data_IF_202584504929
#
_entry.id   IF_202584504929
#
_cell.length_a   1.000
_cell.length_b   1.000
_cell.length_c   1.000
_cell.angle_alpha   90.00
_cell.angle_beta   90.00
_cell.angle_gamma   90.00
#
_symmetry.space_group_name_H-M   'P 1'
#
loop_
_entity.id
_entity.type
_entity.pdbx_description
1 polymer ?
#
# COMPACT_ATOMS: atom_id res chain seq x y z
N UNK A 1 -29.18 -4.82 -10.85
CA UNK A 1 -28.00 -4.10 -10.45
C UNK A 1 -27.83 -2.73 -10.15
N UNK A 2 -27.17 -2.64 -8.72
CA UNK A 2 -27.25 -1.90 -7.94
C UNK A 2 -26.08 -0.58 -7.57
N UNK A 3 -25.85 0.50 -7.82
CA UNK A 3 -24.71 1.08 -7.71
C UNK A 3 -23.85 0.17 -6.56
N UNK A 4 -24.32 0.34 -5.17
CA UNK A 4 -23.50 -0.63 -4.50
C UNK A 4 -22.92 -1.86 -4.50
N UNK A 5 -23.25 -2.64 -5.84
CA UNK A 5 -22.55 -3.55 -6.25
C UNK A 5 -20.65 -3.33 -6.66
N UNK A 6 -21.23 -2.01 -7.74
CA UNK A 6 -20.30 -1.59 -8.48
C UNK A 6 -18.74 -0.96 -7.35
N UNK A 7 -19.67 -0.02 -5.79
CA UNK A 7 -18.46 0.85 -4.75
C UNK A 7 -18.15 -0.84 -4.33
N UNK A 8 -18.78 -1.91 -3.89
CA UNK A 8 -18.22 -3.06 -3.59
C UNK A 8 -17.16 -3.42 -4.25
N UNK A 9 -16.76 -3.87 -5.54
CA UNK A 9 -15.63 -4.27 -6.05
C UNK A 9 -14.53 -3.42 -6.56
N UNK A 10 -14.43 -2.29 -6.37
CA UNK A 10 -13.84 -1.52 -5.85
C UNK A 10 -12.68 -1.54 -4.47
N UNK A 11 -13.27 -2.49 -3.20
CA UNK A 11 -13.24 -2.28 -2.75
C UNK A 11 -12.29 -1.09 -1.38
N UNK A 12 -13.43 -0.19 -0.74
CA UNK A 12 -13.25 1.32 -0.50
C UNK A 12 -12.04 1.30 0.75
N UNK A 13 -12.18 0.45 1.54
CA UNK A 13 -11.22 -0.16 2.64
C UNK A 13 -9.67 -0.02 2.02
N UNK A 14 -9.33 -0.20 0.74
CA UNK A 14 -8.21 -0.17 0.33
C UNK A 14 -7.42 0.91 -0.41
N UNK A 15 -9.15 1.35 -0.92
CA UNK A 15 -8.83 2.79 -1.46
C UNK A 15 -8.61 4.19 -0.31
N UNK A 16 -8.96 3.64 0.64
CA UNK A 16 -8.74 4.93 1.99
C UNK A 16 -7.43 4.73 2.23
N UNK A 17 -7.32 3.29 2.63
CA UNK A 17 -5.89 3.02 2.95
C UNK A 17 -4.50 3.60 1.98
N UNK A 18 -4.47 3.90 1.00
CA UNK A 18 -3.50 4.03 -0.04
C UNK A 18 -3.95 5.43 -0.10
N UNK A 19 -5.37 6.71 0.15
CA UNK A 19 -5.52 7.88 -0.59
C UNK A 19 -4.69 8.39 0.90
N UNK A 20 -4.57 7.79 2.25
CA UNK A 20 -3.89 8.09 3.23
C UNK A 20 -2.42 8.39 3.11
N UNK A 21 -1.86 7.33 2.23
CA UNK A 21 -0.63 7.29 1.86
C UNK A 21 -0.18 8.10 0.98
N UNK A 22 -0.97 8.20 -0.33
CA UNK A 22 -0.87 9.50 -0.93
C UNK A 22 -0.75 10.81 -0.51
N UNK A 23 -1.77 11.25 0.32
CA UNK A 23 -1.33 12.20 1.18
C UNK A 23 -0.50 12.42 1.66
N UNK A 24 0.04 11.95 2.27
CA UNK A 24 1.55 11.73 2.96
C UNK A 24 2.61 12.03 2.26
N UNK A 25 2.51 11.22 1.25
CA UNK A 25 3.35 12.14 0.02
C UNK A 25 3.52 12.76 -0.13
N UNK A 26 2.46 13.45 -0.66
CA UNK A 26 2.38 14.93 -1.43
C UNK A 26 2.52 16.11 -0.21
N UNK A 27 2.11 15.85 1.02
CA UNK A 27 2.07 17.19 2.01
C UNK A 27 3.95 17.06 2.34
N UNK A 28 4.73 15.75 2.34
CA UNK A 28 6.19 15.43 2.31
C UNK A 28 6.58 16.30 1.61
N UNK A 29 6.20 16.40 0.27
CA UNK A 29 6.87 17.49 -1.04
C UNK A 29 6.47 18.32 -1.13
N UNK A 30 5.09 18.87 -0.65
CA UNK A 30 4.59 19.91 -0.80
C UNK A 30 5.07 21.38 0.23
N UNK A 31 5.87 20.64 1.23
CA UNK A 31 6.37 21.90 2.29
C UNK A 31 6.02 22.86 2.79
N UNK A 32 4.86 22.91 2.84
CA UNK A 32 3.26 23.82 3.37
C UNK A 32 3.08 24.55 1.89
N UNK A 33 3.39 24.77 1.04
CA UNK A 33 3.14 24.96 -0.27
C UNK A 33 1.84 24.37 -1.17
N UNK A 34 0.53 23.81 -0.86
CA UNK A 34 -0.40 23.21 -1.35
C UNK A 34 -1.07 23.80 -2.47
N UNK A 35 -0.86 23.11 -3.84
CA UNK A 35 -1.92 23.47 -5.21
C UNK A 35 -3.02 22.35 -4.78
N UNK A 36 -3.84 22.76 -4.54
CA UNK A 36 -5.47 22.08 -4.36
C UNK A 36 -5.30 21.32 -5.35
N UNK A 37 -5.55 21.93 -6.99
CA UNK A 37 -5.92 21.54 -8.19
C UNK A 37 -4.85 19.92 -8.03
N UNK A 38 -3.79 19.96 -8.01
CA UNK A 38 -2.69 18.72 -8.38
C UNK A 38 -2.83 18.23 -7.06
N UNK A 39 -3.71 18.46 -5.80
CA UNK A 39 -3.70 17.50 -5.02
C UNK A 39 -5.03 16.85 -4.69
N UNK A 40 -6.27 17.60 -5.49
CA UNK A 40 -7.31 17.10 -5.46
C UNK A 40 -7.14 15.87 -6.76
N UNK A 41 -6.58 16.26 -8.11
CA UNK A 41 -6.04 15.39 -9.08
C UNK A 41 -5.38 13.89 -8.80
N UNK A 42 -4.37 14.28 -7.65
CA UNK A 42 -3.81 13.24 -7.25
C UNK A 42 -4.51 12.35 -6.14
N UNK A 43 -5.01 12.51 -5.34
CA UNK A 43 -6.24 11.64 -4.35
C UNK A 43 -6.96 10.63 -5.02
N UNK A 44 -7.78 11.74 -6.24
CA UNK A 44 -9.00 11.12 -7.46
C UNK A 44 -8.30 9.99 -8.29
N UNK A 45 -7.51 10.82 -8.97
CA UNK A 45 -6.61 9.56 -9.62
C UNK A 45 -5.92 8.55 -9.59
N UNK A 46 -5.47 8.59 -8.34
CA UNK A 46 -4.81 7.54 -7.93
C UNK A 46 -5.97 6.43 -7.22
N UNK A 47 -7.24 6.92 -6.69
CA UNK A 47 -7.71 6.06 -6.17
C UNK A 47 -8.57 5.60 -7.20
N UNK A 48 -8.63 5.85 -8.39
CA UNK A 48 -9.38 5.48 -9.82
C UNK A 48 -8.67 4.50 -10.24
N UNK A 49 -7.33 4.67 -10.08
CA UNK A 49 -6.34 3.19 -10.32
C UNK A 49 -6.37 2.31 -9.37
N UNK A 50 -6.09 2.61 -8.09
CA UNK A 50 -6.37 1.58 -7.30
C UNK A 50 -7.44 0.88 -7.41
N UNK A 51 -9.03 1.53 -7.13
CA UNK A 51 -10.00 1.04 -7.76
C UNK A 51 -10.20 -0.16 -9.02
N UNK A 52 -9.67 0.84 -9.99
CA UNK A 52 -9.33 -0.76 -11.23
C UNK A 52 -9.02 -1.97 -11.05
N UNK A 53 -7.45 -1.47 -10.33
CA UNK A 53 -6.43 -2.32 -10.09
C UNK A 53 -7.72 -3.60 -9.09
N UNK A 54 -8.56 -3.03 -8.31
CA UNK A 54 -9.52 -4.09 -7.38
C UNK A 54 -10.11 -4.73 -8.41
N UNK A 55 -10.39 -4.01 -9.02
CA UNK A 55 -12.12 -4.45 -9.77
C UNK A 55 -11.21 -5.49 -10.91
N UNK A 56 -10.25 -5.40 -11.39
CA UNK A 56 -9.53 -6.24 -12.53
C UNK A 56 -9.26 -7.46 -11.43
N UNK A 57 -8.48 -7.18 -10.13
CA UNK A 57 -8.09 -8.64 -9.30
C UNK A 57 -9.25 -9.45 -8.96
N UNK A 58 -10.69 -8.52 -8.30
CA UNK A 58 -11.83 -9.48 -8.00
C UNK A 58 -12.17 -10.66 -9.71
N UNK A 59 -12.23 -10.03 -11.05
CA UNK A 59 -12.12 -10.63 -12.32
C UNK A 59 -10.80 -11.63 -11.85
N UNK A 60 -10.06 -11.57 -11.95
CA UNK A 60 -8.73 -12.73 -12.24
C UNK A 60 -9.28 -14.08 -10.95
N UNK A 61 -9.28 -13.13 -9.59
CA UNK A 61 -9.55 -14.05 -8.65
C UNK A 61 -10.76 -14.83 -7.96
N UNK A 62 -11.55 -15.05 -9.10
CA UNK A 62 -12.84 -15.22 -8.87
C UNK A 62 -13.35 -16.87 -8.74
N UNK A 63 -12.26 -17.75 -8.78
CA UNK A 63 -12.10 -18.94 -9.29
C UNK A 63 -11.77 -19.21 -7.88
N UNK A 64 -10.61 -18.91 -7.06
CA UNK A 64 -9.99 -18.74 -5.92
C UNK A 64 -10.74 -18.09 -4.72
N UNK A 65 -11.38 -17.00 -5.22
CA UNK A 65 -12.34 -16.14 -3.89
C UNK A 65 -13.52 -17.29 -3.58
N UNK A 66 -14.19 -18.03 -5.01
CA UNK A 66 -14.92 -18.82 -4.12
C UNK A 66 -14.75 -20.25 -3.02
N UNK A 67 -13.12 -20.13 -3.34
CA UNK A 67 -12.84 -21.66 -2.08
C UNK A 67 -12.39 -20.96 -0.91
N UNK A 68 -12.54 -19.43 -0.62
CA UNK A 68 -12.21 -18.94 0.51
C UNK A 68 -13.56 -18.09 1.43
N UNK A 69 -13.81 -18.29 2.59
CA UNK A 69 -14.99 -18.27 3.57
C UNK A 69 -15.15 -16.80 3.50
N UNK A 70 -14.07 -15.82 3.70
CA UNK A 70 -13.87 -14.83 3.69
C UNK A 70 -14.74 -13.80 2.35
N UNK A 71 -14.38 -14.76 1.25
CA UNK A 71 -14.44 -14.01 -0.62
C UNK A 71 -15.61 -14.66 -0.74
N UNK A 72 -15.79 -15.97 -0.42
CA UNK A 72 -17.15 -16.56 -1.79
C UNK A 72 -18.31 -15.69 -1.91
N UNK A 73 -18.68 -14.94 -0.74
CA UNK A 73 -19.84 -13.68 -1.16
C UNK A 73 -19.36 -12.52 -1.66
N UNK A 74 -18.56 -12.66 -2.21
CA UNK A 74 -18.11 -11.51 -3.35
C UNK A 74 -19.37 -10.98 -4.70
N UNK A 75 -19.34 -9.92 -4.73
CA UNK A 75 -20.40 -9.47 -5.67
C UNK A 75 -19.81 -10.23 -7.56
N UNK A 76 -18.41 -10.06 -7.69
CA UNK A 76 -18.59 -11.16 -8.74
C UNK A 76 -18.45 -12.61 -8.58
N UNK A 77 -18.60 -13.10 -7.63
CA UNK A 77 -18.14 -14.75 -7.32
C UNK A 77 -19.97 -15.56 -7.44
N UNK A 78 -20.63 -14.32 -6.29
CA UNK A 78 -22.11 -14.25 -6.82
C UNK A 78 -22.70 -14.33 -8.17
N UNK A 79 -22.00 -13.45 -9.38
CA UNK A 79 -22.69 -13.38 -10.54
C UNK A 79 -23.61 -12.03 -10.74
N UNK A 80 -23.43 -11.11 -9.19
CA UNK A 80 -24.32 -10.38 -9.67
C UNK A 80 -23.93 -8.91 -10.76
N UNK A 81 -22.77 -9.06 -10.85
CA UNK A 81 -22.20 -8.26 -11.99
C UNK A 81 -21.35 -9.44 -13.08
N UNK A 82 -21.92 -8.64 -13.99
CA UNK A 82 -21.40 -9.49 -15.31
C UNK A 82 -19.73 -9.04 -15.17
N UNK A 83 -18.61 -10.87 -15.58
CA UNK A 83 -17.33 -10.37 -15.90
C UNK A 83 -16.86 -9.16 -16.72
N UNK A 84 -17.65 -9.00 -18.22
CA UNK A 84 -17.58 -8.18 -19.44
C UNK A 84 -17.88 -6.78 -18.85
N UNK A 85 -18.70 -6.78 -17.81
CA UNK A 85 -19.34 -5.10 -17.31
C UNK A 85 -18.07 -4.59 -16.57
N UNK A 86 -17.79 -5.67 -15.29
CA UNK A 86 -16.35 -5.70 -14.69
C UNK A 86 -15.62 -4.65 -14.99
N UNK A 87 -15.02 -5.82 -16.18
CA UNK A 87 -13.98 -5.58 -17.06
C UNK A 87 -13.81 -3.96 -17.70
N UNK A 88 -15.08 -3.73 -18.70
CA UNK A 88 -15.22 -2.49 -18.93
C UNK A 88 -15.07 -1.56 -18.00
N UNK A 89 -15.50 -1.80 -16.72
CA UNK A 89 -15.89 -1.04 -15.53
C UNK A 89 -14.47 -0.38 -15.19
N UNK A 90 -13.38 -1.55 -15.03
CA UNK A 90 -11.99 -1.54 -14.67
C UNK A 90 -10.99 -0.54 -15.59
N UNK A 91 -11.35 -0.72 -16.91
CA UNK A 91 -10.81 -0.07 -17.90
C UNK A 91 -11.34 1.60 -17.62
N UNK A 92 -12.25 1.68 -17.85
CA UNK A 92 -12.68 2.85 -17.66
C UNK A 92 -11.70 3.84 -16.53
N UNK A 93 -12.28 3.01 -15.51
CA UNK A 93 -11.46 3.80 -14.17
C UNK A 93 -10.50 3.80 -13.70
N UNK A 94 -8.96 2.82 -14.87
CA UNK A 94 -8.21 3.31 -15.22
C UNK A 94 -7.76 4.28 -15.80
N UNK A 95 -8.12 4.09 -17.14
CA UNK A 95 -7.78 5.18 -18.22
C UNK A 95 -8.26 6.49 -17.40
N UNK A 96 -9.38 6.77 -17.11
CA UNK A 96 -9.64 8.21 -16.62
C UNK A 96 -8.71 8.73 -15.53
N UNK A 97 -8.17 7.49 -14.46
CA UNK A 97 -7.60 7.82 -13.38
C UNK A 97 -5.94 8.32 -13.68
N UNK A 98 -5.15 7.37 -14.85
CA UNK A 98 -4.23 7.77 -15.27
C UNK A 98 -4.21 9.27 -16.47
N UNK A 99 -5.51 9.43 -16.84
CA UNK A 99 -5.44 10.31 -17.70
C UNK A 99 -5.50 11.58 -16.82
N UNK A 100 -6.21 11.83 -15.50
CA UNK A 100 -6.23 12.62 -14.78
C UNK A 100 -4.74 12.77 -13.94
N UNK A 101 -3.75 12.19 -14.01
CA UNK A 101 -2.80 12.56 -12.94
C UNK A 101 -1.80 12.65 -14.09
N UNK A 102 -2.08 12.04 -15.29
CA UNK A 102 -1.13 13.07 -16.75
C UNK A 102 -1.25 14.34 -17.07
N UNK A 103 -2.47 14.97 -17.08
CA UNK A 103 -2.92 16.51 -17.42
C UNK A 103 -3.41 17.27 -16.34
N UNK A 104 -3.18 16.96 -15.19
CA UNK A 104 -3.56 17.73 -14.11
C UNK A 104 -2.08 17.77 -13.37
N UNK A 105 -1.46 16.52 -12.84
CA UNK A 105 -0.18 16.37 -12.03
C UNK A 105 0.75 16.21 -13.02
N UNK A 106 1.40 15.34 -12.96
CA UNK A 106 2.17 15.38 -14.17
C UNK A 106 2.88 13.76 -15.11
N UNK A 107 3.67 13.83 -16.01
CA UNK A 107 3.64 12.77 -16.49
C UNK A 107 4.24 11.61 -15.52
N UNK A 108 5.17 11.95 -14.99
CA UNK A 108 5.88 11.00 -14.04
C UNK A 108 4.78 10.42 -13.19
N UNK A 109 3.96 11.17 -12.16
CA UNK A 109 2.95 10.81 -11.44
C UNK A 109 2.46 9.23 -11.94
N UNK A 110 1.45 9.59 -13.57
CA UNK A 110 1.03 8.76 -14.31
C UNK A 110 1.85 7.54 -14.43
N UNK A 111 3.20 7.91 -14.79
CA UNK A 111 4.28 6.75 -15.20
C UNK A 111 3.94 5.77 -13.67
N UNK A 112 4.31 6.32 -12.34
CA UNK A 112 4.65 5.29 -11.16
C UNK A 112 2.67 4.77 -11.55
N UNK A 113 1.75 5.14 -11.43
CA UNK A 113 0.55 4.47 -11.03
C UNK A 113 -0.01 3.82 -12.01
N UNK A 114 0.73 3.33 -12.99
CA UNK A 114 0.61 2.06 -14.41
C UNK A 114 1.81 1.99 -13.96
N UNK A 115 3.10 1.71 -13.43
CA UNK A 115 4.37 1.10 -12.90
C UNK A 115 3.53 0.03 -11.50
N UNK A 116 2.86 1.11 -10.95
CA UNK A 116 1.84 0.37 -9.65
C UNK A 116 0.93 -0.98 -9.90
N UNK A 117 0.30 -0.22 -11.18
CA UNK A 117 -1.51 -1.26 -11.89
C UNK A 117 -0.63 -2.07 -12.23
N UNK A 118 0.74 -2.20 -13.23
CA UNK A 118 1.02 -3.48 -13.90
C UNK A 118 1.54 -4.02 -13.01
N UNK A 119 2.55 -3.98 -12.10
CA UNK A 119 2.63 -4.60 -11.02
C UNK A 119 1.84 -5.88 -10.11
N UNK A 120 0.65 -5.07 -9.51
CA UNK A 120 -0.60 -5.41 -9.01
C UNK A 120 -1.06 -6.33 -9.94
N UNK A 121 -2.08 -5.96 -11.44
CA UNK A 121 -2.90 -6.71 -12.14
C UNK A 121 -1.81 -7.54 -12.88
N UNK A 122 -0.76 -7.44 -13.34
CA UNK A 122 -0.14 -8.24 -14.44
C UNK A 122 0.74 -9.11 -13.58
N UNK A 123 2.03 -8.94 -12.79
CA UNK A 123 2.75 -9.45 -11.89
C UNK A 123 2.27 -10.23 -10.75
N UNK A 124 1.53 -9.73 -9.88
CA UNK A 124 1.05 -10.03 -8.51
C UNK A 124 -0.62 -11.07 -9.15
N UNK A 125 -1.01 -10.30 -9.49
CA UNK A 125 -2.37 -10.91 -9.35
C UNK A 125 -2.78 -11.81 -10.69
N UNK A 126 -2.32 -12.08 -11.71
CA UNK A 126 -2.20 -12.82 -12.80
C UNK A 126 -1.05 -14.30 -13.03
N UNK A 127 -0.27 -13.86 -12.14
CA UNK A 127 0.77 -14.56 -12.22
C UNK A 127 1.43 -15.27 -11.05
N UNK A 128 2.46 -13.93 -10.09
CA UNK A 128 3.25 -15.10 -8.85
C UNK A 128 2.19 -15.25 -7.64
N UNK A 129 0.73 -14.29 -7.55
CA UNK A 129 0.25 -15.08 -6.27
C UNK A 129 -0.53 -16.21 -6.13
N UNK A 130 -0.59 -16.96 -7.29
CA UNK A 130 -0.55 -18.08 -7.68
C UNK A 130 0.34 -19.01 -7.45
N UNK A 131 1.58 -18.56 -7.93
CA UNK A 131 2.54 -19.65 -7.96
C UNK A 131 3.94 -19.59 -7.52
N UNK A 132 4.00 -18.20 -6.85
CA UNK A 132 5.14 -18.29 -5.89
C UNK A 132 4.78 -17.60 -4.54
N UNK A 133 5.93 -18.11 -3.73
CA UNK A 133 6.06 -17.45 -2.50
C UNK A 133 6.09 -15.90 -1.95
N UNK A 134 7.25 -15.38 -3.40
CA UNK A 134 7.75 -14.72 -3.98
C UNK A 134 6.61 -13.27 -4.44
N UNK A 135 5.24 -13.68 -4.58
CA UNK A 135 4.34 -12.95 -4.61
C UNK A 135 3.68 -11.95 -3.49
N UNK A 136 4.20 -12.04 -2.35
CA UNK A 136 4.07 -10.90 -1.77
C UNK A 136 4.89 -9.74 -1.75
N UNK A 137 6.01 -10.15 -2.01
CA UNK A 137 7.25 -9.43 -2.09
C UNK A 137 7.42 -8.13 -3.55
N UNK A 138 7.16 -8.92 -4.66
CA UNK A 138 6.38 -8.06 -6.24
C UNK A 138 4.86 -7.51 -5.49
N UNK A 139 4.34 -7.54 -4.92
CA UNK A 139 3.30 -7.21 -4.90
C UNK A 139 3.15 -5.96 -3.83
N UNK A 140 4.21 -5.94 -2.73
CA UNK A 140 4.53 -4.91 -1.58
C UNK A 140 4.97 -3.46 -2.92
N UNK A 141 5.72 -4.11 -4.05
CA UNK A 141 5.96 -2.65 -4.64
C UNK A 141 4.58 -1.81 -5.24
N UNK A 142 3.60 -2.67 -5.59
CA UNK A 142 2.76 -1.66 -6.28
C UNK A 142 1.88 -1.08 -4.79
N UNK A 143 2.04 -1.16 -3.74
CA UNK A 143 1.13 -0.93 -2.90
C UNK A 143 2.52 0.31 -2.12
N UNK A 144 3.59 0.13 -2.80
CA UNK A 144 4.15 1.37 -1.93
C UNK A 144 4.62 2.39 -3.26
N UNK A 145 3.49 2.38 -4.50
CA UNK A 145 3.23 3.27 -5.28
C UNK A 145 2.40 4.51 -4.91
N UNK A 146 1.77 4.21 -4.27
CA UNK A 146 0.59 5.69 -3.77
C UNK A 146 1.49 6.67 -3.28
N UNK A 147 2.41 6.36 -2.17
CA UNK A 147 3.05 7.92 -1.05
C UNK A 147 3.70 8.44 -2.25
N UNK A 148 4.51 7.08 -3.37
CA UNK A 148 5.91 8.00 -4.44
C UNK A 148 4.48 8.92 -5.19
N UNK A 149 3.65 8.68 -5.90
CA UNK A 149 2.91 9.01 -6.78
C UNK A 149 2.49 10.10 -5.76
N UNK A 150 1.81 10.31 -4.95
CA UNK A 150 1.80 12.30 -4.26
C UNK A 150 3.03 12.45 -3.95
N UNK A 151 4.46 12.26 -3.63
CA UNK A 151 5.79 12.98 -3.80
C UNK A 151 5.75 13.31 -5.37
N UNK A 152 6.56 12.65 -6.08
CA UNK A 152 6.09 12.63 -7.34
C UNK A 152 5.71 14.20 -8.26
N UNK A 153 3.96 13.99 -7.84
CA UNK A 153 2.93 14.82 -8.42
C UNK A 153 3.47 16.05 -8.20
N UNK A 154 4.23 16.88 -6.87
CA UNK A 154 4.96 17.96 -6.48
C UNK A 154 6.08 18.36 -7.00
N UNK A 155 7.20 17.15 -6.71
CA UNK A 155 8.40 17.60 -6.93
C UNK A 155 8.80 17.53 -8.47
N UNK A 156 8.06 16.76 -8.96
CA UNK A 156 7.90 16.33 -10.83
C UNK A 156 9.56 15.01 -11.12
N UNK A 157 10.05 14.92 -9.75
CA UNK A 157 11.11 13.68 -9.79
C UNK A 157 11.48 12.89 -8.80
N UNK A 158 11.69 11.59 -9.15
CA UNK A 158 12.13 10.44 -8.33
C UNK A 158 13.66 10.62 -7.53
N UNK A 159 13.60 11.58 -6.19
CA UNK A 159 14.65 11.78 -5.94
C UNK A 159 14.99 10.45 -4.73
N UNK A 160 15.85 10.57 -3.83
CA UNK A 160 16.41 10.19 -2.61
C UNK A 160 15.00 10.11 -1.53
N UNK A 161 13.81 10.64 -1.60
CA UNK A 161 12.95 11.01 -0.51
C UNK A 161 12.02 9.71 -1.58
N UNK A 162 11.59 10.01 -2.52
CA UNK A 162 10.51 8.97 -3.25
C UNK A 162 11.32 7.76 -2.79
N UNK A 163 12.76 7.54 -3.56
CA UNK A 163 12.91 6.18 -3.35
C UNK A 163 13.37 5.51 -1.73
N UNK A 164 13.16 6.50 -0.67
CA UNK A 164 13.25 6.24 0.57
C UNK A 164 11.64 5.97 0.86
N UNK A 165 10.44 6.81 0.86
CA UNK A 165 8.93 6.38 0.50
C UNK A 165 8.85 4.95 -0.16
N UNK A 166 9.42 4.92 -1.20
CA UNK A 166 9.28 3.00 -1.87
C UNK A 166 9.60 2.30 -1.32
N UNK A 167 11.01 1.61 -0.91
CA UNK A 167 11.55 0.66 0.13
C UNK A 167 10.66 1.26 1.36
N UNK A 168 10.02 2.45 1.91
CA UNK A 168 9.88 2.18 3.75
C UNK A 168 8.50 1.36 3.45
N UNK A 169 7.59 1.80 2.51
CA UNK A 169 6.50 1.14 2.45
C UNK A 169 6.29 -0.27 1.61
N UNK A 170 7.30 -0.74 0.93
CA UNK A 170 7.29 -1.65 0.37
C UNK A 170 7.89 -2.82 1.47
N UNK A 171 8.64 -2.19 2.24
CA UNK A 171 9.08 -3.07 3.86
C UNK A 171 7.76 -3.22 4.84
N UNK A 172 7.22 -2.61 4.59
CA UNK A 172 5.73 -2.27 5.63
C UNK A 172 4.84 -3.42 5.23
N UNK A 173 4.39 -3.29 4.27
CA UNK A 173 3.41 -4.48 3.43
C UNK A 173 3.89 -5.38 3.86
N UNK A 174 5.10 -5.90 3.74
CA UNK A 174 5.25 -7.27 4.41
C UNK A 174 5.13 -7.80 5.23
N UNK A 175 5.64 -7.38 6.41
CA UNK A 175 4.66 -7.98 8.09
C UNK A 175 3.28 -8.07 8.26
N UNK A 176 3.01 -6.42 6.94
CA UNK A 176 1.31 -6.35 7.39
C UNK A 176 0.90 -7.68 6.42
N UNK A 177 1.02 -7.72 5.30
CA UNK A 177 0.68 -9.16 4.78
C UNK A 177 1.25 -10.53 5.20
N UNK A 178 2.05 -10.98 5.82
CA UNK A 178 2.08 -12.14 6.14
C UNK A 178 1.35 -12.26 7.37
N UNK A 179 1.24 -11.26 8.65
CA UNK A 179 0.46 -11.07 9.38
C UNK A 179 -1.26 -11.54 9.02
N UNK A 180 -1.89 -11.02 7.92
CA UNK A 180 -3.17 -11.60 7.26
C UNK A 180 -3.08 -12.71 6.89
N UNK A 181 -1.69 -13.41 6.32
CA UNK A 181 -1.48 -14.79 5.86
C UNK A 181 -1.73 -15.74 7.16
N UNK A 182 -1.29 -15.45 8.09
CA UNK A 182 -1.21 -15.95 9.50
C UNK A 182 -2.89 -16.36 10.01
N UNK A 183 -3.28 -14.99 10.40
CA UNK A 183 -4.88 -14.98 10.93
C UNK A 183 -6.12 -15.58 9.77
N UNK A 184 -5.64 -15.43 8.30
CA UNK A 184 -5.96 -15.87 7.30
C UNK A 184 -5.63 -17.62 6.58
N UNK A 185 -4.78 -18.18 7.56
CA UNK A 185 -4.03 -19.47 7.40
C UNK A 185 -5.09 -20.33 6.60
N UNK A 186 -6.32 -20.69 6.87
CA UNK A 186 -7.38 -21.63 6.38
C UNK A 186 -7.63 -21.13 4.86
N UNK A 187 -7.98 -19.75 4.17
CA UNK A 187 -8.64 -19.37 3.49
C UNK A 187 -7.54 -19.08 2.41
N UNK A 188 -6.37 -19.11 2.91
CA UNK A 188 -4.84 -19.40 2.18
C UNK A 188 -4.56 -20.80 1.57
N UNK A 189 -4.56 -21.48 2.62
CA UNK A 189 -4.79 -23.43 2.39
C UNK A 189 -5.88 -23.76 1.44
N UNK A 190 -7.24 -23.26 1.68
CA UNK A 190 -8.15 -23.65 0.75
C UNK A 190 -8.44 -23.09 -0.46
N UNK A 191 -7.63 -22.01 -0.86
CA UNK A 191 -7.42 -21.84 -2.25
C UNK A 191 -6.10 -22.35 -2.93
N UNK A 192 -5.10 -23.02 -2.12
CA UNK A 192 -3.89 -23.11 -2.43
C UNK A 192 -2.75 -22.38 -2.72
N UNK A 193 -2.89 -20.99 -2.46
CA UNK A 193 -2.46 -19.65 -2.29
C UNK A 193 -1.29 -20.09 -1.56
N UNK A 194 0.49 -20.14 -2.64
CA UNK A 194 1.28 -20.05 -1.83
C UNK A 194 2.13 -19.13 -0.62
N UNK A 195 1.06 -18.53 0.16
CA UNK A 195 1.65 -17.61 1.14
C UNK A 195 2.66 -18.16 2.08
N UNK A 196 3.76 -17.46 2.30
CA UNK A 196 5.11 -18.15 3.29
C UNK A 196 4.46 -18.89 4.48
N UNK A 197 3.87 -18.13 5.09
CA UNK A 197 2.99 -19.52 6.36
C UNK A 197 2.58 -20.50 5.74
N UNK A 198 1.58 -20.47 4.63
CA UNK A 198 1.38 -21.98 4.14
C UNK A 198 2.49 -23.09 3.59
N UNK A 199 3.49 -22.66 2.82
CA UNK A 199 4.13 -22.97 2.17
C UNK A 199 5.70 -23.78 3.22
N UNK A 200 6.10 -22.77 3.94
CA UNK A 200 7.15 -22.69 4.84
C UNK A 200 6.79 -22.88 6.38
N UNK A 201 5.76 -22.79 6.94
CA UNK A 201 5.18 -22.77 8.27
C UNK A 201 5.11 -20.98 8.64
N UNK A 202 4.11 -20.97 9.95
CA UNK A 202 4.14 -20.07 10.85
C UNK A 202 5.65 -19.57 11.11
N UNK A 203 6.45 -20.16 11.76
CA UNK A 203 7.63 -19.95 12.37
C UNK A 203 8.31 -19.59 11.45
N UNK A 204 8.69 -19.83 10.46
CA UNK A 204 9.28 -18.79 9.57
C UNK A 204 8.54 -17.37 8.96
N UNK A 205 7.40 -17.72 8.78
CA UNK A 205 6.89 -16.28 8.66
C UNK A 205 7.02 -15.21 9.92
N UNK A 206 6.96 -15.84 11.39
CA UNK A 206 7.04 -14.92 12.15
C UNK A 206 8.63 -14.31 12.06
N UNK A 207 9.39 -15.15 11.66
CA UNK A 207 10.97 -14.30 11.41
C UNK A 207 11.38 -13.42 10.11
N UNK A 208 10.46 -13.63 9.35
CA UNK A 208 10.52 -12.38 8.64
C UNK A 208 10.04 -11.44 8.79
N UNK A 209 8.31 -11.49 9.56
CA UNK A 209 7.84 -10.43 9.98
C UNK A 209 8.73 -9.40 11.06
N UNK A 210 9.38 -10.36 11.95
CA UNK A 210 10.22 -9.25 12.78
C UNK A 210 11.81 -8.97 11.61
N UNK A 211 12.29 -9.36 10.87
CA UNK A 211 13.24 -9.01 10.16
C UNK A 211 12.94 -7.43 9.21
N UNK A 212 11.49 -8.07 8.38
CA UNK A 212 10.80 -6.79 7.86
C UNK A 212 10.49 -5.85 8.61
N UNK A 213 10.32 -5.38 10.09
CA UNK A 213 9.81 -4.51 10.82
C UNK A 213 11.50 -4.54 11.29
N UNK A 214 12.55 -4.36 10.73
CA UNK A 214 13.47 -4.12 11.91
C UNK A 214 14.01 -2.96 10.46
N UNK A 215 14.24 -3.74 9.44
CA UNK A 215 14.61 -3.43 8.07
C UNK A 215 13.59 -1.73 7.44
N UNK A 216 12.39 -2.04 7.97
CA UNK A 216 11.27 -0.81 7.84
C UNK A 216 11.19 0.27 8.81
N UNK A 217 12.17 0.09 10.28
CA UNK A 217 12.20 0.52 10.95
C UNK A 217 13.58 1.80 10.89
N UNK A 218 14.65 1.14 10.04
CA UNK A 218 15.82 2.09 9.57
C UNK A 218 15.21 2.92 8.25
N UNK A 219 14.35 2.08 7.37
CA UNK A 219 13.96 2.48 6.11
C UNK A 219 13.24 4.32 7.00
N UNK A 220 12.39 3.95 7.52
CA UNK A 220 11.78 5.64 8.35
C UNK A 220 12.36 6.48 8.71
N UNK A 221 13.86 5.80 9.46
CA UNK A 221 14.57 6.76 10.35
C UNK A 221 14.93 7.53 9.03
N UNK A 222 15.56 6.88 7.97
CA UNK A 222 15.90 7.35 6.77
C UNK A 222 15.52 8.80 6.44
N UNK A 223 14.43 9.40 6.14
CA UNK A 223 13.68 10.42 5.50
C UNK A 223 14.21 11.85 6.88
N UNK A 224 14.24 11.27 7.99
CA UNK A 224 14.71 12.76 9.16
C UNK A 224 16.35 12.38 8.94
N UNK A 225 17.03 11.62 8.64
CA UNK A 225 18.99 11.52 8.83
C UNK A 225 19.18 12.31 7.02
N UNK A 226 18.07 11.99 5.62
CA UNK A 226 18.51 12.31 4.61
C UNK A 226 18.16 14.11 4.82
N UNK A 227 17.55 14.42 6.13
CA UNK A 227 17.10 15.50 5.78
C UNK A 227 15.50 16.26 4.96
N UNK A 228 14.48 15.18 5.24
CA UNK A 228 13.02 15.14 4.75
C UNK A 228 12.21 15.20 5.84
N UNK A 229 12.32 14.72 6.74
CA UNK A 229 11.83 15.11 7.65
C UNK A 229 12.13 15.86 9.25
N UNK A 230 11.22 16.24 10.15
CA UNK A 230 11.98 16.67 11.38
C UNK A 230 12.01 15.51 12.30
N UNK A 231 12.28 16.25 13.63
CA UNK A 231 12.48 15.26 14.46
C UNK A 231 11.55 14.94 15.39
N UNK A 232 10.13 15.21 15.53
CA UNK A 232 8.95 15.35 16.17
C UNK A 232 8.68 13.61 14.97
N UNK A 233 8.52 13.71 13.35
CA UNK A 233 8.47 12.43 12.79
C UNK A 233 9.68 11.31 13.50
N UNK A 234 10.61 11.78 13.34
CA UNK A 234 11.83 10.85 14.08
C UNK A 234 11.08 9.80 15.43
N UNK A 235 10.84 10.82 16.21
CA UNK A 235 10.48 10.37 17.43
C UNK A 235 9.06 9.24 17.21
N UNK A 236 8.40 9.93 16.83
CA UNK A 236 6.94 8.81 16.36
C UNK A 236 6.96 7.80 15.61
N UNK A 237 8.59 7.89 14.29
CA UNK A 237 8.95 6.93 13.57
C UNK A 237 9.24 5.54 14.57
N UNK A 238 10.22 5.86 15.25
CA UNK A 238 11.29 5.40 16.49
C UNK A 238 10.06 5.02 17.67
N UNK A 239 9.51 5.19 17.91
CA UNK A 239 8.12 5.01 18.80
C UNK A 239 7.13 3.65 18.34
N UNK A 240 6.65 4.20 17.12
CA UNK A 240 5.60 3.53 16.25
C UNK A 240 6.87 1.95 15.71
N UNK A 241 8.05 2.30 15.41
CA UNK A 241 8.51 0.78 15.07
C UNK A 241 9.27 -0.16 16.40
N UNK A 242 9.78 0.47 17.35
CA UNK A 242 10.25 -0.42 18.55
C UNK A 242 9.02 -1.15 18.68
N UNK A 243 7.71 -0.29 19.22
CA UNK A 243 6.46 -1.34 19.24
C UNK A 243 5.85 -2.24 18.65
N UNK A 244 6.34 -1.89 17.32
CA UNK A 244 5.81 -2.99 16.45
C UNK A 244 6.81 -4.05 16.39
N UNK A 245 8.26 -4.01 16.61
CA UNK A 245 9.08 -4.82 16.67
C UNK A 245 8.91 -5.51 17.96
N UNK A 246 8.56 -5.09 18.93
CA UNK A 246 8.28 -5.51 20.96
C UNK A 246 7.05 -6.71 20.62
N UNK A 247 5.56 -6.04 19.74
CA UNK A 247 4.54 -7.01 19.39
C UNK A 247 5.32 -8.29 18.57
N UNK A 248 6.07 -8.10 17.39
CA UNK A 248 6.34 -9.19 16.89
C UNK A 248 7.55 -10.16 17.06
N UNK A 249 7.81 -9.86 18.11
CA UNK A 249 8.99 -10.67 19.41
C UNK A 249 7.67 -11.71 20.01
N UNK A 250 7.14 -10.94 20.95
CA UNK A 250 6.14 -11.44 21.54
C UNK A 250 5.12 -12.77 20.83
N UNK A 251 4.97 -12.69 19.71
CA UNK A 251 4.55 -13.83 18.72
C UNK A 251 5.29 -15.11 18.82
N UNK A 252 6.56 -15.12 19.13
CA UNK A 252 7.18 -16.22 20.01
C UNK A 252 6.38 -17.18 21.25
N UNK A 253 6.01 -16.14 21.30
CA UNK A 253 5.57 -16.72 23.24
C UNK A 253 3.72 -16.83 23.07
N UNK A 254 3.07 -16.58 21.77
CA UNK A 254 1.67 -16.73 21.31
C UNK A 254 1.17 -17.83 21.82
N UNK A 255 0.32 -18.17 22.49
CA UNK A 255 -0.76 -19.09 22.44
C UNK A 255 -1.55 -19.12 21.23
N UNK A 256 -1.62 -18.08 21.22
CA UNK A 256 -2.68 -18.11 19.37
C UNK A 256 -2.06 -17.35 18.29
N UNK A 257 -1.77 -18.03 17.50
CA UNK A 257 -1.35 -17.02 16.37
C UNK A 257 -1.88 -16.06 15.79
N UNK A 258 -3.27 -16.82 15.37
CA UNK A 258 -4.45 -16.35 14.68
C UNK A 258 -4.78 -14.69 15.55
N UNK A 259 -4.92 -14.90 16.61
CA UNK A 259 -5.13 -13.66 17.60
C UNK A 259 -3.92 -12.51 17.84
N UNK A 260 -2.68 -13.26 17.90
CA UNK A 260 -1.64 -12.51 17.73
C UNK A 260 -1.47 -11.81 16.07
N UNK A 261 -1.81 -12.80 14.98
CA UNK A 261 -1.32 -11.93 14.17
C UNK A 261 -2.27 -10.87 13.77
N UNK A 262 -3.46 -11.34 14.25
CA UNK A 262 -4.38 -9.84 13.74
C UNK A 262 -4.15 -8.86 14.40
N UNK A 263 -3.71 -8.41 15.89
CA UNK A 263 -3.31 -7.50 17.02
C UNK A 263 -1.96 -6.81 15.75
N UNK A 264 -1.53 -7.30 15.11
CA UNK A 264 0.18 -7.57 14.95
C UNK A 264 -0.26 -6.19 13.32
N UNK A 265 -1.03 -6.99 12.58
CA UNK A 265 -2.01 -6.29 11.45
C UNK A 265 -2.62 -5.14 11.92
N UNK A 266 -3.69 -4.68 12.75
CA UNK A 266 -4.40 -3.94 12.97
C UNK A 266 -3.11 -2.69 13.27
N UNK A 267 -2.28 -2.93 14.06
CA UNK A 267 -0.95 -2.01 14.42
C UNK A 267 -0.64 -1.61 13.43
N UNK A 268 -0.15 -2.37 12.35
CA UNK A 268 0.79 -2.30 11.12
C UNK A 268 -0.06 -0.38 10.67
N UNK A 269 -1.67 -0.87 10.30
CA UNK A 269 -2.09 0.47 9.75
C UNK A 269 -2.06 1.94 10.87
N UNK A 270 -2.08 1.45 11.92
CA UNK A 270 -1.65 2.57 12.48
C UNK A 270 -0.48 3.10 12.98
N UNK A 271 0.59 2.57 12.78
CA UNK A 271 2.16 2.54 12.36
C UNK A 271 1.67 3.66 10.84
N UNK A 272 1.37 2.77 9.87
CA UNK A 272 1.28 3.81 8.80
C UNK A 272 1.13 5.00 8.27
N UNK A 273 -0.40 4.91 9.29
CA UNK A 273 -0.89 6.11 9.15
C UNK A 273 -0.53 7.19 9.93
N UNK A 274 -0.01 6.94 11.27
CA UNK A 274 0.78 7.98 12.36
C UNK A 274 1.77 8.59 11.52
N UNK A 275 2.61 7.53 10.87
CA UNK A 275 3.52 7.88 9.93
C UNK A 275 3.37 8.75 8.71
N UNK A 276 2.36 8.61 7.86
CA UNK A 276 1.72 9.46 6.75
C UNK A 276 1.40 11.01 7.25
N UNK A 277 0.88 11.34 9.01
CA UNK A 277 0.00 11.64 9.16
C UNK A 277 1.49 13.22 9.93
N UNK A 278 3.08 12.68 10.40
CA UNK A 278 3.96 12.90 10.62
C UNK A 278 4.85 13.49 9.38
N UNK A 279 4.38 12.70 8.26
CA UNK A 279 5.19 13.47 7.35
C UNK A 279 4.20 14.98 6.61
N UNK A 280 3.17 15.23 6.81
CA UNK A 280 2.40 15.75 6.33
C UNK A 280 2.97 17.22 7.00
N UNK A 281 2.79 17.12 8.63
CA UNK A 281 2.87 18.01 9.64
C UNK A 281 4.67 18.31 9.82
N UNK A 282 5.47 17.33 9.95
CA UNK A 282 6.67 17.62 10.35
C UNK A 282 7.80 17.69 9.15
N UNK A 283 7.45 18.15 8.13
CA UNK A 283 8.81 18.26 7.03
C UNK A 283 9.87 19.35 7.50
N UNK A 284 10.40 19.22 6.48
CA UNK A 284 11.83 20.23 6.61
C UNK A 284 11.78 20.31 4.94
N UNK A 285 12.47 21.77 4.81
CA UNK A 285 12.75 22.69 4.26
C UNK A 285 14.27 22.89 4.01
N UNK A 286 14.94 22.38 2.77
CA UNK A 286 16.42 22.02 2.68
C UNK A 286 16.73 23.30 2.98
N UNK A 287 18.15 23.50 3.53
CA UNK A 287 18.49 25.17 3.89
C UNK A 287 19.17 25.48 2.60
N UNK A 288 19.20 24.88 1.47
CA UNK A 288 19.87 25.40 -0.14
C UNK A 288 18.59 26.21 -0.88
N UNK A 289 17.14 25.32 -0.55
CA UNK A 289 15.82 26.39 -0.89
C UNK A 289 15.95 27.43 -0.26
N UNK A 290 16.13 27.42 0.76
CA UNK A 290 16.03 29.01 2.17
C UNK A 290 16.93 29.95 1.51
N UNK A 291 17.81 30.03 0.95
CA UNK A 291 18.84 31.02 0.34
C UNK A 291 18.11 31.07 -0.99
N UNK A 292 17.26 30.64 -1.55
CA UNK A 292 16.75 31.19 -2.88
C UNK A 292 15.75 31.33 -2.96
N UNK A 293 15.20 32.09 -1.35
CA UNK A 293 13.70 32.92 -0.87
C UNK A 293 13.71 33.84 0.04
N UNK A 294 15.61 33.97 0.34
CA UNK A 294 15.80 35.40 1.26
C UNK A 294 15.51 36.42 0.26
N UNK A 295 14.48 37.72 0.71
CA UNK A 295 14.46 38.34 0.12
C UNK A 295 15.82 39.83 -0.52
#
# INVERSE_FOLDING_TARGET
MSLKHFIQITKPGIIFGNVLSVAGGFFLASKGHVDLAIFLAVMIGTSLVVASGCVFNNCIDRDIDLKMERTKNRVLVQGLISLKLALVYATVLGVAGVALLYKVANPLAALFAVIGFVIYVGFYSLYLKRKSVHGTLVGSLSGAMPPVIGYVAVTNSFDMAALTLLVMFSLWQMPHSYAIAIFRFNDYLAASIPVLPVKRGIQVAKKHILLYILAFLVATLMLTFSGYAGMSYLAVAAAMGMYWLYMAWTGYKAVDDTVWARKLFVFSIFTITALSVMMSLDFKVPAELLLTYAP
#
